data_IF_277300386179
#
_entry.id   IF_277300386179
#
_cell.length_a   1.000
_cell.length_b   1.000
_cell.length_c   1.000
_cell.angle_alpha   90.00
_cell.angle_beta   90.00
_cell.angle_gamma   90.00
#
_symmetry.space_group_name_H-M   'P 1'
#
loop_
_entity.id
_entity.type
_entity.pdbx_description
1 polymer ?
#
# COMPACT_ATOMS: atom_id res chain seq x y z
N UNK A 1 -12.98 3.87 -44.65
CA UNK A 1 -11.48 4.26 -44.59
C UNK A 1 -11.40 4.45 -43.31
N UNK A 2 -11.96 4.76 -42.63
CA UNK A 2 -11.85 4.82 -41.05
C UNK A 2 -11.22 3.45 -40.16
N UNK A 3 -12.06 2.36 -40.30
CA UNK A 3 -12.19 1.48 -39.51
C UNK A 3 -11.05 0.23 -40.57
N UNK A 4 -10.99 0.54 -41.26
CA UNK A 4 -10.07 -0.09 -41.85
C UNK A 4 -8.41 -0.67 -41.41
N UNK A 5 -8.21 1.15 -41.47
CA UNK A 5 -7.20 1.32 -40.64
C UNK A 5 -7.29 1.29 -39.17
N UNK A 6 -8.21 1.08 -38.36
CA UNK A 6 -8.32 0.96 -36.92
C UNK A 6 -7.98 -0.93 -36.85
N UNK A 7 -8.65 -1.56 -37.94
CA UNK A 7 -8.14 -3.06 -37.48
C UNK A 7 -6.76 -3.68 -38.08
N UNK A 8 -6.24 -2.79 -39.12
CA UNK A 8 -4.43 -2.96 -39.62
C UNK A 8 -3.95 -2.72 -38.53
N UNK A 9 -4.08 -1.23 -38.07
CA UNK A 9 -2.80 -0.41 -37.43
C UNK A 9 -2.80 -0.35 -35.82
N UNK A 10 -4.51 -0.43 -35.25
CA UNK A 10 -4.95 -0.27 -34.05
C UNK A 10 -4.23 -1.35 -33.44
N UNK A 11 -4.67 -1.26 -31.71
CA UNK A 11 -4.76 -2.43 -30.88
C UNK A 11 -6.36 -2.76 -30.45
N UNK A 12 -6.70 -3.98 -30.64
CA UNK A 12 -8.12 -4.52 -30.48
C UNK A 12 -8.44 -3.92 -28.99
N UNK A 13 -9.78 -3.54 -29.00
CA UNK A 13 -10.56 -3.01 -27.89
C UNK A 13 -10.04 -3.89 -26.90
N UNK A 14 -10.29 -5.06 -26.77
CA UNK A 14 -9.70 -6.15 -25.80
C UNK A 14 -8.46 -5.63 -24.83
N UNK A 15 -7.17 -5.43 -25.69
CA UNK A 15 -6.16 -5.27 -25.35
C UNK A 15 -6.27 -3.75 -24.45
N UNK A 16 -6.87 -2.66 -25.24
CA UNK A 16 -7.09 -1.78 -24.75
C UNK A 16 -7.40 -1.30 -23.50
N UNK A 17 -8.76 -2.37 -23.30
CA UNK A 17 -8.73 -2.44 -21.69
C UNK A 17 -8.30 -3.33 -20.89
N UNK A 18 -7.80 -4.47 -21.11
CA UNK A 18 -6.90 -5.05 -20.43
C UNK A 18 -5.87 -4.22 -19.67
N UNK A 19 -5.26 -3.20 -20.95
CA UNK A 19 -3.78 -2.17 -20.55
C UNK A 19 -4.75 -0.78 -19.51
N UNK A 20 -6.01 -0.41 -19.84
CA UNK A 20 -6.45 0.21 -19.06
C UNK A 20 -6.76 -0.11 -17.39
N UNK A 21 -7.11 -1.07 -17.52
CA UNK A 21 -7.51 -2.02 -16.23
C UNK A 21 -6.21 -2.08 -15.55
N UNK A 22 -5.16 -2.59 -15.77
CA UNK A 22 -4.01 -3.06 -15.75
C UNK A 22 -2.79 -1.71 -15.07
N UNK A 23 -3.11 -0.49 -15.80
CA UNK A 23 -2.86 1.26 -15.58
C UNK A 23 -3.84 1.91 -14.20
N UNK A 24 -4.85 1.51 -13.95
CA UNK A 24 -5.75 1.61 -12.72
C UNK A 24 -5.65 0.26 -11.74
N UNK A 25 -4.16 0.40 -11.57
CA UNK A 25 -3.22 -0.27 -10.36
C UNK A 25 -3.77 0.19 -9.06
N UNK A 26 -5.03 -0.42 -8.69
CA UNK A 26 -6.15 -0.73 -7.65
C UNK A 26 -4.57 -0.66 -6.54
N UNK A 27 -4.51 0.31 -6.04
CA UNK A 27 -3.42 0.63 -4.79
C UNK A 27 -3.83 -0.15 -3.59
N UNK A 28 -3.32 -1.20 -3.73
CA UNK A 28 -3.75 -2.41 -2.51
C UNK A 28 -4.30 -1.69 -1.41
N UNK A 29 -5.59 -2.59 -1.15
CA UNK A 29 -5.97 -1.38 0.40
C UNK A 29 -5.06 -2.29 1.59
N UNK A 30 -4.35 -3.20 1.23
CA UNK A 30 -3.37 -3.75 2.06
C UNK A 30 -2.19 -2.83 2.37
N UNK A 31 -1.53 -2.53 1.70
CA UNK A 31 -0.15 -1.61 1.69
C UNK A 31 -0.47 -0.63 2.62
N UNK A 32 0.71 -0.17 3.14
CA UNK A 32 0.76 0.73 4.27
C UNK A 32 2.06 1.98 3.79
N UNK A 33 1.70 2.98 4.22
CA UNK A 33 2.61 4.40 4.32
C UNK A 33 2.33 5.09 3.13
N UNK A 34 3.07 6.25 2.77
CA UNK A 34 2.65 7.33 2.17
C UNK A 34 2.03 7.40 1.48
N UNK A 35 0.77 8.14 1.23
CA UNK A 35 -0.23 7.72 0.19
C UNK A 35 -1.06 6.27 -0.36
N UNK A 36 -1.27 5.40 0.88
CA UNK A 36 -1.95 4.68 1.11
C UNK A 36 -3.13 4.97 2.07
N UNK A 37 -4.14 4.33 2.57
CA UNK A 37 -5.39 4.62 3.48
C UNK A 37 -4.50 3.96 4.80
N UNK A 38 -3.47 3.66 4.78
CA UNK A 38 -2.80 3.64 6.47
C UNK A 38 -1.66 3.69 6.41
N UNK A 39 -0.77 4.49 7.09
CA UNK A 39 0.55 4.96 7.21
C UNK A 39 0.84 3.92 7.94
N UNK A 40 0.55 3.52 9.12
CA UNK A 40 1.42 2.57 9.50
C UNK A 40 0.38 1.72 10.13
N UNK A 41 0.96 0.09 10.63
CA UNK A 41 0.09 -0.76 11.16
C UNK A 41 -0.85 -0.58 12.74
N UNK A 42 0.06 0.26 13.33
CA UNK A 42 -0.58 1.05 15.01
C UNK A 42 -1.96 1.52 14.56
N UNK A 43 -2.10 2.05 13.51
CA UNK A 43 -3.60 2.37 13.32
C UNK A 43 -4.87 1.51 13.36
N UNK A 44 -4.15 -0.05 13.22
CA UNK A 44 -5.37 -1.32 13.40
C UNK A 44 -5.69 -1.45 14.62
N UNK A 45 -7.18 -0.97 15.46
CA UNK A 45 -7.45 -1.98 16.83
C UNK A 45 -7.12 -3.10 16.69
N UNK A 46 -6.27 -3.72 17.76
CA UNK A 46 -5.69 -4.79 18.63
C UNK A 46 -4.54 -5.04 18.15
N UNK A 47 -3.97 -4.05 17.38
CA UNK A 47 -2.39 -4.29 16.88
C UNK A 47 -1.77 -3.44 18.34
N UNK A 48 -0.46 -3.37 18.49
CA UNK A 48 0.40 -2.66 19.33
C UNK A 48 0.38 -1.25 18.83
N UNK A 49 -0.49 -0.39 20.38
CA UNK A 49 -0.23 1.09 19.56
C UNK A 49 1.29 1.71 19.35
N UNK A 50 1.28 2.73 18.63
CA UNK A 50 2.46 3.78 18.37
C UNK A 50 3.27 3.96 19.25
N UNK A 51 4.21 3.94 20.07
CA UNK A 51 4.95 4.00 21.60
C UNK A 51 5.28 5.64 21.55
N UNK A 52 5.28 6.62 20.60
CA UNK A 52 4.80 7.76 20.77
C UNK A 52 3.31 8.26 21.61
N UNK A 53 2.34 7.97 21.44
CA UNK A 53 1.26 7.51 22.00
C UNK A 53 0.56 7.33 23.13
N UNK A 54 0.99 5.82 23.37
CA UNK A 54 1.24 5.00 24.68
C UNK A 54 2.35 4.22 24.94
N UNK A 55 3.46 5.08 25.47
CA UNK A 55 4.70 4.63 25.95
C UNK A 55 4.45 2.38 26.56
N UNK A 56 5.59 2.18 25.51
CA UNK A 56 5.31 1.14 25.81
C UNK A 56 5.83 0.15 26.66
N UNK A 57 5.57 -1.03 27.25
CA UNK A 57 5.81 -1.52 29.14
C UNK A 57 7.43 -1.70 28.77
N UNK A 58 8.31 -1.86 30.52
CA UNK A 58 9.69 -1.51 30.47
C UNK A 58 10.49 -2.39 29.80
N UNK A 59 9.59 -3.85 29.75
CA UNK A 59 9.85 -5.08 29.50
C UNK A 59 10.39 -4.78 28.24
N UNK A 60 9.99 -4.12 26.92
CA UNK A 60 10.14 -4.57 25.79
C UNK A 60 10.71 -2.74 25.36
N UNK A 61 11.39 -2.40 26.07
CA UNK A 61 11.89 -0.73 26.06
C UNK A 61 13.50 -1.40 25.82
N UNK A 62 14.56 -1.32 25.05
CA UNK A 62 16.15 -1.16 25.26
C UNK A 62 16.20 -0.43 26.39
N UNK A 63 16.32 0.60 26.78
CA UNK A 63 16.84 1.46 27.66
C UNK A 63 16.79 0.69 29.10
N UNK A 64 15.73 -0.68 29.40
CA UNK A 64 15.24 -1.33 30.84
C UNK A 64 16.06 -2.48 30.39
N UNK A 65 16.38 -3.14 29.08
CA UNK A 65 16.59 -4.13 28.60
C UNK A 65 18.51 -4.51 28.52
N UNK A 66 18.60 -2.92 28.23
CA UNK A 66 20.56 -3.04 28.09
C UNK A 66 20.97 -1.91 28.86
N UNK A 67 20.16 -1.59 30.28
CA UNK A 67 21.17 -0.80 31.38
C UNK A 67 22.30 -1.52 31.99
N UNK A 68 23.60 -1.15 31.78
CA UNK A 68 24.81 -1.49 32.23
C UNK A 68 24.58 -0.78 33.19
N UNK A 69 24.71 -1.08 34.78
CA UNK A 69 25.04 -0.25 35.98
C UNK A 69 26.58 0.58 36.09
#
# INVERSE_FOLDING_TARGET
MHDHLKRIICKSDFLLAAEAQAREKKDNPANFGYGCDRHCICEIPGQVPCPAVVPLPNHMRGKFIYHKD
#
